data_IF_508960000250
#
_entry.id   IF_508960000250
#
_cell.length_a   1.000
_cell.length_b   1.000
_cell.length_c   1.000
_cell.angle_alpha   90.00
_cell.angle_beta   90.00
_cell.angle_gamma   90.00
#
_symmetry.space_group_name_H-M   'P 1'
#
loop_
_entity.id
_entity.type
_entity.pdbx_description
1 polymer ?
#
# COMPACT_ATOMS: atom_id res chain seq x y z
N UNK A 1 41.26 32.51 -11.93
CA UNK A 1 41.29 33.69 -12.80
C UNK A 1 40.17 34.40 -13.52
N UNK A 2 40.37 35.50 -13.10
CA UNK A 2 39.12 36.48 -13.87
C UNK A 2 37.97 36.33 -13.17
N UNK A 3 37.28 37.05 -12.66
CA UNK A 3 37.03 38.24 -12.47
C UNK A 3 35.90 39.02 -13.65
N UNK A 4 34.67 39.28 -13.45
CA UNK A 4 34.35 40.77 -13.57
C UNK A 4 32.94 40.78 -13.00
N UNK A 5 32.84 41.86 -12.34
CA UNK A 5 31.58 42.78 -11.89
C UNK A 5 31.15 43.48 -13.10
N UNK A 6 29.79 44.13 -12.90
CA UNK A 6 29.45 45.56 -13.34
C UNK A 6 28.31 45.82 -12.46
N UNK A 7 28.47 47.19 -11.45
CA UNK A 7 27.44 47.79 -11.03
C UNK A 7 26.81 48.51 -11.78
N UNK A 8 25.41 49.01 -12.00
CA UNK A 8 24.87 50.02 -12.11
C UNK A 8 23.81 50.55 -11.17
N UNK A 9 24.52 51.88 -10.91
CA UNK A 9 23.81 52.75 -9.78
C UNK A 9 22.54 53.71 -10.86
N UNK A 10 21.86 54.61 -9.57
CA UNK A 10 21.26 55.86 -10.28
C UNK A 10 20.06 55.70 -10.50
N UNK A 11 19.00 56.28 -10.34
CA UNK A 11 18.68 57.78 -9.78
C UNK A 11 17.58 58.14 -8.95
N UNK A 12 17.76 59.22 -8.11
CA UNK A 12 16.71 59.44 -6.81
C UNK A 12 16.14 60.49 -7.60
N UNK A 13 14.93 60.98 -7.06
CA UNK A 13 13.84 62.41 -7.08
C UNK A 13 12.76 62.78 -5.78
N UNK A 14 13.33 63.29 -4.90
CA UNK A 14 12.54 63.92 -4.14
C UNK A 14 11.64 64.36 -4.41
N UNK A 15 10.61 64.78 -3.80
CA UNK A 15 9.71 66.10 -3.43
C UNK A 15 8.85 65.90 -2.21
N UNK A 16 9.38 67.07 -1.69
CA UNK A 16 9.21 67.74 -0.44
C UNK A 16 7.77 68.02 0.08
N UNK A 17 7.03 67.93 1.50
CA UNK A 17 6.70 68.44 2.24
C UNK A 17 5.59 69.55 1.88
N UNK A 18 4.38 69.29 2.77
CA UNK A 18 3.56 70.16 3.27
C UNK A 18 3.35 69.55 4.68
N UNK A 19 3.31 70.62 5.88
CA UNK A 19 2.77 70.52 7.43
C UNK A 19 1.71 71.29 7.06
N UNK A 20 0.72 70.42 8.21
CA UNK A 20 -0.90 71.22 8.16
C UNK A 20 -0.85 70.96 9.64
N UNK A 21 -0.44 71.51 10.98
CA UNK A 21 -1.38 71.35 11.82
C UNK A 21 -2.51 71.62 11.93
N UNK A 22 -2.97 71.03 12.50
CA UNK A 22 -5.10 71.34 13.21
C UNK A 22 -4.79 70.56 14.70
N UNK A 23 -5.05 71.48 15.53
CA UNK A 23 -5.19 70.83 16.74
C UNK A 23 -6.24 70.36 17.22
N UNK A 24 -6.57 69.26 17.88
CA UNK A 24 -7.02 68.94 19.36
C UNK A 24 -9.14 68.94 19.21
N UNK A 25 -9.42 67.62 19.36
CA UNK A 25 -10.50 67.61 20.20
C UNK A 25 -10.44 66.39 21.13
N UNK A 26 -10.41 66.31 22.60
CA UNK A 26 -10.85 65.00 22.88
C UNK A 26 -12.39 64.73 23.15
N UNK A 27 -12.73 64.07 22.38
CA UNK A 27 -13.71 62.74 22.47
C UNK A 27 -13.78 61.15 23.19
N UNK A 28 -13.71 61.03 24.26
CA UNK A 28 -13.86 60.00 24.62
C UNK A 28 -14.94 58.93 24.06
N UNK A 29 -14.14 58.14 23.19
CA UNK A 29 -14.76 56.70 22.73
C UNK A 29 -15.08 55.90 23.42
N UNK A 30 -15.91 55.31 24.52
CA UNK A 30 -15.73 54.00 24.97
C UNK A 30 -15.63 53.11 23.49
N UNK A 31 -14.36 52.28 23.51
CA UNK A 31 -13.94 50.94 23.10
C UNK A 31 -15.06 50.28 23.31
N UNK A 32 -16.15 49.93 22.77
CA UNK A 32 -16.83 48.46 22.90
C UNK A 32 -16.10 47.50 22.36
N UNK A 33 -15.67 46.69 22.86
CA UNK A 33 -15.18 45.27 22.77
C UNK A 33 -15.79 44.51 22.29
N UNK A 34 -15.77 44.33 20.80
CA UNK A 34 -16.73 43.80 19.96
C UNK A 34 -15.96 41.99 20.45
N UNK A 35 -16.74 41.54 21.33
CA UNK A 35 -16.47 40.03 21.56
C UNK A 35 -15.80 39.56 20.15
N UNK A 36 -14.39 39.00 20.62
CA UNK A 36 -13.75 38.05 19.77
C UNK A 36 -14.54 36.94 19.43
N UNK A 37 -15.61 36.48 18.31
CA UNK A 37 -16.15 35.56 17.89
C UNK A 37 -14.81 34.02 18.13
N UNK A 38 -15.60 33.84 19.46
CA UNK A 38 -15.09 32.37 19.89
C UNK A 38 -15.36 31.31 18.69
N UNK A 39 -13.98 30.71 17.97
CA UNK A 39 -14.11 30.15 17.01
C UNK A 39 -15.02 28.79 18.07
N UNK A 40 -15.83 27.83 17.39
CA UNK A 40 -16.95 26.86 17.51
C UNK A 40 -15.82 26.30 18.69
N UNK A 41 -16.04 26.20 20.04
CA UNK A 41 -15.47 24.92 20.88
C UNK A 41 -15.39 23.45 20.29
N UNK A 42 -14.23 22.99 19.85
CA UNK A 42 -14.07 22.04 19.35
C UNK A 42 -15.09 20.80 20.41
N UNK A 43 -15.47 20.29 20.15
CA UNK A 43 -15.66 19.01 20.78
C UNK A 43 -14.62 17.92 20.91
N UNK A 44 -14.64 17.56 22.55
CA UNK A 44 -13.86 16.68 23.12
C UNK A 44 -13.33 15.20 22.14
N UNK A 45 -14.35 14.95 21.45
CA UNK A 45 -14.55 13.99 20.78
C UNK A 45 -13.88 14.01 19.35
N UNK A 46 -13.83 15.31 18.84
CA UNK A 46 -13.11 15.58 17.36
C UNK A 46 -11.22 15.43 17.95
N UNK A 47 -10.72 14.25 16.63
CA UNK A 47 -9.74 13.91 16.92
C UNK A 47 -8.65 15.03 16.02
N UNK A 48 -9.15 15.18 15.06
CA UNK A 48 -8.44 15.81 14.12
C UNK A 48 -9.80 16.87 13.30
N UNK A 49 -9.26 17.72 12.48
CA UNK A 49 -9.92 18.47 11.12
C UNK A 49 -8.89 18.78 10.12
N UNK A 50 -9.71 18.53 9.52
CA UNK A 50 -9.28 18.44 7.30
C UNK A 50 -10.01 19.07 6.79
N UNK A 51 -9.62 20.67 6.85
CA UNK A 51 -10.47 21.65 5.70
C UNK A 51 -11.83 21.69 6.13
N UNK A 52 -12.27 21.85 7.69
CA UNK A 52 -13.26 22.17 8.43
C UNK A 52 -13.96 20.75 8.66
N UNK A 53 -13.14 19.70 8.34
CA UNK A 53 -14.40 18.39 8.48
C UNK A 53 -13.69 17.82 9.61
N UNK A 54 -14.69 17.13 10.91
CA UNK A 54 -14.22 16.30 11.75
C UNK A 54 -14.10 15.36 11.70
N UNK A 55 -12.78 14.93 12.01
CA UNK A 55 -12.23 13.25 12.29
C UNK A 55 -12.47 12.42 13.58
N UNK A 56 -13.70 12.08 14.19
CA UNK A 56 -13.85 11.28 15.83
C UNK A 56 -13.41 10.37 16.23
N UNK A 57 -13.11 10.85 17.24
CA UNK A 57 -12.54 9.67 17.90
C UNK A 57 -13.30 8.30 17.82
N UNK A 58 -14.65 8.07 17.44
CA UNK A 58 -15.20 6.68 17.45
C UNK A 58 -14.91 6.27 15.97
N UNK A 59 -14.55 6.90 14.93
CA UNK A 59 -13.89 6.70 13.47
C UNK A 59 -12.39 6.45 13.62
N UNK A 60 -11.92 6.98 14.81
CA UNK A 60 -10.46 6.19 14.91
C UNK A 60 -10.76 4.45 15.41
N UNK A 61 -11.66 5.10 16.37
CA UNK A 61 -11.95 3.45 17.15
C UNK A 61 -12.41 2.34 16.16
N UNK A 62 -13.36 2.78 15.19
CA UNK A 62 -13.49 1.77 14.12
C UNK A 62 -12.24 1.34 13.43
N UNK A 63 -11.74 2.21 12.58
CA UNK A 63 -10.50 1.68 12.01
C UNK A 63 -9.71 1.13 12.96
N UNK A 64 -9.40 1.36 14.07
CA UNK A 64 -8.44 0.63 14.82
C UNK A 64 -9.02 -1.13 15.20
N UNK A 65 -10.62 -1.18 14.99
CA UNK A 65 -10.91 -2.39 14.93
C UNK A 65 -10.96 -3.18 13.56
N UNK A 66 -11.17 -2.40 12.79
CA UNK A 66 -10.82 -2.83 11.09
C UNK A 66 -9.57 -3.67 10.67
N UNK A 67 -8.31 -3.13 11.47
CA UNK A 67 -6.59 -3.74 11.44
C UNK A 67 -6.80 -5.01 12.56
N UNK A 68 -7.65 -5.15 13.01
CA UNK A 68 -7.54 -6.74 13.54
C UNK A 68 -7.02 -7.07 14.58
N UNK A 69 -7.35 -8.33 15.03
CA UNK A 69 -6.70 -8.40 16.49
C UNK A 69 -4.92 -8.81 16.26
N UNK A 70 -4.56 -7.88 17.29
CA UNK A 70 -3.32 -8.23 17.58
C UNK A 70 -3.46 -9.26 19.03
N UNK A 71 -2.55 -10.51 18.80
CA UNK A 71 -3.01 -11.79 19.36
C UNK A 71 -2.18 -11.20 21.14
N UNK A 72 -1.97 -10.37 20.74
CA UNK A 72 -1.42 -9.59 22.30
C UNK A 72 -2.17 -8.48 22.66
N UNK A 73 -2.60 -8.36 23.70
CA UNK A 73 -3.43 -6.76 24.32
C UNK A 73 -1.86 -6.21 24.37
N UNK A 74 -2.61 -5.08 23.41
CA UNK A 74 -1.51 -4.08 24.03
C UNK A 74 -1.31 -3.11 24.69
N UNK A 75 -0.46 -2.78 25.60
CA UNK A 75 -0.46 -1.45 25.89
C UNK A 75 -1.29 -0.07 26.16
N UNK A 76 -1.39 0.41 26.99
CA UNK A 76 -2.12 1.95 26.73
C UNK A 76 -1.43 2.71 26.10
N UNK A 77 -0.19 2.90 25.82
CA UNK A 77 0.44 3.97 25.37
C UNK A 77 0.94 2.96 24.06
N UNK A 78 1.20 1.79 23.85
CA UNK A 78 1.37 0.68 22.04
C UNK A 78 -0.40 1.35 21.03
N UNK A 79 -1.30 1.31 22.32
CA UNK A 79 -2.68 1.37 21.41
C UNK A 79 -2.85 2.76 21.36
N UNK A 80 -2.30 4.21 21.82
CA UNK A 80 -2.51 5.22 21.51
C UNK A 80 -1.82 5.59 20.05
N UNK A 81 -0.53 5.02 20.31
CA UNK A 81 0.34 5.31 19.06
C UNK A 81 -0.11 4.62 18.10
N UNK A 82 -0.71 3.25 17.79
CA UNK A 82 -1.67 2.85 16.93
C UNK A 82 -2.42 3.65 16.53
N UNK A 83 -3.39 4.59 17.24
CA UNK A 83 -4.28 5.24 17.29
C UNK A 83 -4.13 6.45 16.30
N UNK A 84 -2.96 6.76 16.73
CA UNK A 84 -2.40 8.36 16.37
C UNK A 84 -1.92 7.47 14.83
N UNK A 85 -1.57 6.93 14.82
CA UNK A 85 -1.05 6.70 13.28
C UNK A 85 -2.13 6.64 12.47
N UNK A 86 -3.37 5.41 12.97
CA UNK A 86 -4.84 4.97 12.12
C UNK A 86 -5.20 6.68 11.96
N UNK A 87 -4.91 7.82 12.47
CA UNK A 87 -6.05 9.32 12.62
C UNK A 87 -5.27 9.63 11.39
N UNK A 88 -3.74 9.55 11.69
CA UNK A 88 -2.46 10.17 10.34
C UNK A 88 -3.24 9.34 9.15
N UNK A 89 -3.60 8.33 8.66
CA UNK A 89 -3.90 7.58 7.99
C UNK A 89 -5.51 7.87 6.69
N UNK A 90 -6.35 8.46 8.07
CA UNK A 90 -7.42 8.61 7.86
C UNK A 90 -7.67 10.21 7.82
N UNK A 91 -6.71 11.11 7.97
CA UNK A 91 -6.31 12.56 7.85
C UNK A 91 -6.22 12.72 6.24
N UNK A 92 -5.04 11.76 5.59
CA UNK A 92 -4.64 11.47 4.49
C UNK A 92 -6.35 11.09 3.38
N UNK A 93 -7.09 9.96 4.10
CA UNK A 93 -8.12 9.94 3.25
C UNK A 93 -9.19 10.93 3.57
N UNK A 94 -8.91 11.67 4.05
CA UNK A 94 -10.19 12.90 4.20
C UNK A 94 -9.58 13.81 3.29
N UNK A 95 -8.37 14.28 2.84
CA UNK A 95 -7.86 14.81 1.88
C UNK A 95 -7.96 14.45 0.68
N UNK A 96 -7.96 13.20 0.83
CA UNK A 96 -8.12 12.64 -0.64
C UNK A 96 -9.79 12.66 -1.17
N UNK A 97 -11.05 12.16 -0.44
CA UNK A 97 -11.95 12.20 -0.67
C UNK A 97 -12.33 13.68 -0.34
N UNK A 98 -11.94 14.87 0.18
CA UNK A 98 -12.30 16.12 -0.58
C UNK A 98 -12.06 16.29 -1.83
N UNK A 99 -10.55 15.88 -2.35
CA UNK A 99 -10.02 15.77 -3.79
C UNK A 99 -11.36 15.64 -4.65
N UNK A 100 -11.55 13.47 -4.64
CA UNK A 100 -12.54 13.27 -5.18
C UNK A 100 -14.03 14.04 -5.24
N UNK A 101 -14.37 14.66 -4.30
CA UNK A 101 -15.21 15.51 -4.65
C UNK A 101 -15.47 16.61 -5.59
N UNK A 102 -14.38 17.30 -5.17
CA UNK A 102 -13.94 18.72 -6.22
C UNK A 102 -13.51 18.03 -8.09
N UNK A 103 -12.98 16.56 -8.03
CA UNK A 103 -12.82 16.16 -8.87
C UNK A 103 -14.58 15.66 -9.51
N UNK A 104 -15.29 15.58 -8.90
CA UNK A 104 -16.32 14.71 -8.87
C UNK A 104 -16.43 13.54 -9.45
N UNK A 105 -15.49 12.69 -8.55
CA UNK A 105 -15.06 10.92 -9.02
C UNK A 105 -16.62 10.33 -7.91
N UNK A 106 -16.96 9.35 -8.83
CA UNK A 106 -18.25 8.78 -8.16
C UNK A 106 -17.93 7.04 -8.36
N UNK A 107 -18.58 6.71 -7.17
CA UNK A 107 -18.44 5.00 -7.38
C UNK A 107 -19.83 4.68 -7.09
N UNK A 108 -20.09 3.84 -8.14
CA UNK A 108 -21.46 3.42 -8.37
C UNK A 108 -21.95 2.35 -7.90
N UNK A 109 -23.21 1.87 -7.89
CA UNK A 109 -23.67 0.85 -7.00
C UNK A 109 -23.10 -0.28 -7.37
N UNK A 110 -22.78 -1.02 -8.47
CA UNK A 110 -22.39 -2.25 -9.40
C UNK A 110 -20.61 -2.12 -8.47
N UNK A 111 -20.16 -0.72 -8.70
CA UNK A 111 -18.47 -1.20 -8.29
C UNK A 111 -18.28 -1.35 -6.88
N UNK A 112 -19.34 -1.07 -5.83
CA UNK A 112 -19.33 -1.16 -4.65
C UNK A 112 -19.38 -2.47 -4.43
N UNK A 113 -20.80 -3.18 -4.98
CA UNK A 113 -21.48 -4.05 -4.37
C UNK A 113 -20.14 -5.46 -5.30
N UNK A 114 -19.48 -5.33 -6.61
CA UNK A 114 -18.35 -6.07 -6.95
C UNK A 114 -17.29 -5.53 -6.04
N UNK A 115 -16.69 -4.83 -5.19
CA UNK A 115 -15.75 -4.55 -4.61
C UNK A 115 -15.87 -5.61 -2.90
N UNK A 116 -17.22 -5.48 -2.73
CA UNK A 116 -17.91 -6.08 -1.71
C UNK A 116 -17.92 -7.52 -1.68
N UNK A 117 -18.35 -8.21 -2.84
CA UNK A 117 -18.43 -9.78 -3.03
C UNK A 117 -17.24 -10.04 -3.17
N UNK A 118 -15.93 -9.49 -3.56
CA UNK A 118 -14.68 -9.77 -3.65
C UNK A 118 -14.03 -9.99 -2.69
N UNK A 119 -14.46 -8.80 -1.97
CA UNK A 119 -13.91 -9.27 -0.38
C UNK A 119 -14.07 -10.28 0.39
N UNK A 120 -15.75 -10.63 0.15
CA UNK A 120 -15.98 -11.97 1.02
C UNK A 120 -15.95 -13.44 -0.51
N UNK A 121 -15.45 -13.19 -1.32
CA UNK A 121 -15.57 -14.25 -2.13
C UNK A 121 -14.72 -15.69 -1.39
N UNK A 122 -14.10 -16.04 -0.72
CA UNK A 122 -13.39 -17.37 0.32
C UNK A 122 -14.07 -17.32 1.37
N UNK A 123 -15.37 -16.52 1.73
CA UNK A 123 -15.66 -16.43 3.25
C UNK A 123 -17.11 -17.28 3.49
N UNK A 124 -17.49 -17.55 3.93
CA UNK A 124 -19.18 -18.01 4.27
C UNK A 124 -19.81 -17.00 4.70
N UNK A 125 -21.15 -16.94 4.43
CA UNK A 125 -22.03 -15.45 5.01
C UNK A 125 -22.00 -15.84 6.42
N UNK A 126 -22.06 -17.03 7.19
CA UNK A 126 -22.33 -17.18 8.60
C UNK A 126 -20.78 -16.44 9.41
N UNK A 127 -19.61 -16.89 8.50
CA UNK A 127 -17.91 -16.55 8.76
C UNK A 127 -18.34 -15.60 8.91
N UNK A 128 -18.83 -14.54 8.00
CA UNK A 128 -18.61 -13.11 7.77
C UNK A 128 -19.19 -12.44 8.48
N UNK A 129 -20.48 -12.68 9.11
CA UNK A 129 -21.13 -11.83 10.25
C UNK A 129 -20.72 -11.83 11.44
N UNK A 130 -20.15 -13.25 12.11
CA UNK A 130 -19.51 -13.62 12.95
C UNK A 130 -18.34 -12.61 13.16
N UNK A 131 -17.66 -12.54 11.65
CA UNK A 131 -16.17 -11.67 12.18
C UNK A 131 -16.90 -10.04 12.13
N UNK A 132 -17.88 -10.08 11.25
CA UNK A 132 -18.08 -8.29 11.77
C UNK A 132 -18.59 -8.19 13.07
N UNK A 133 -19.03 -9.19 13.80
CA UNK A 133 -19.83 -8.91 15.20
C UNK A 133 -18.29 -9.02 16.00
N UNK A 134 -17.83 -9.55 16.01
CA UNK A 134 -16.38 -10.09 16.71
C UNK A 134 -15.66 -8.77 16.63
N UNK A 135 -15.56 -7.84 15.59
CA UNK A 135 -15.09 -6.37 15.71
C UNK A 135 -16.16 -5.01 15.66
N UNK A 136 -17.83 -5.47 16.26
CA UNK A 136 -18.41 -4.53 16.10
C UNK A 136 -18.35 -3.63 15.12
N UNK A 137 -17.92 -4.17 13.63
CA UNK A 137 -18.89 -3.52 12.76
C UNK A 137 -19.85 -4.17 12.12
N UNK A 138 -21.02 -3.28 11.14
CA UNK A 138 -21.69 -3.64 10.77
C UNK A 138 -21.51 -3.69 9.31
N UNK A 139 -22.46 -4.43 8.37
CA UNK A 139 -22.38 -4.66 6.65
C UNK A 139 -22.26 -2.96 6.24
N UNK A 140 -23.00 -2.06 6.91
CA UNK A 140 -23.05 -1.13 6.47
C UNK A 140 -21.61 -0.14 6.79
N UNK A 141 -21.01 -0.29 7.88
CA UNK A 141 -19.58 0.36 8.43
C UNK A 141 -18.21 -0.54 7.04
N UNK A 142 -18.53 -1.69 6.84
CA UNK A 142 -18.12 -2.50 5.72
C UNK A 142 -17.63 -1.76 4.35
N UNK A 143 -19.38 -1.44 3.80
CA UNK A 143 -19.53 -0.80 2.42
C UNK A 143 -19.46 0.52 2.51
N UNK A 144 -19.33 1.14 3.20
CA UNK A 144 -18.97 2.96 3.01
C UNK A 144 -17.35 2.83 3.54
N UNK A 145 -16.70 1.67 4.34
CA UNK A 145 -15.19 2.02 4.07
C UNK A 145 -14.42 1.41 3.02
N UNK A 146 -15.17 0.35 2.09
CA UNK A 146 -15.22 0.03 0.50
C UNK A 146 -15.42 1.06 -0.32
N UNK A 147 -16.56 1.95 0.12
CA UNK A 147 -16.64 3.25 -1.16
C UNK A 147 -15.59 4.25 -1.06
N UNK A 148 -15.23 4.20 0.58
CA UNK A 148 -14.13 5.53 0.68
C UNK A 148 -13.03 4.57 -0.05
N UNK A 149 -12.49 3.63 0.02
CA UNK A 149 -11.19 2.89 -0.47
C UNK A 149 -11.77 3.45 -2.00
N UNK A 150 -12.58 3.14 -3.00
CA UNK A 150 -12.05 2.77 -4.11
C UNK A 150 -12.51 4.58 -4.33
N UNK A 151 -13.53 5.51 -3.74
CA UNK A 151 -12.73 7.04 -3.54
C UNK A 151 -11.71 6.87 -4.33
N UNK A 152 -10.85 6.88 -2.85
CA UNK A 152 -9.74 7.47 -2.74
C UNK A 152 -8.44 6.89 -3.72
N UNK A 153 -8.87 5.35 -4.37
CA UNK A 153 -8.04 4.86 -4.98
C UNK A 153 -8.52 5.53 -6.53
N UNK A 154 -9.49 5.69 -6.87
CA UNK A 154 -9.87 6.41 -8.49
C UNK A 154 -9.25 7.41 -8.49
N UNK A 155 -9.50 8.84 -7.53
CA UNK A 155 -8.63 10.01 -7.17
C UNK A 155 -6.79 9.44 -7.92
N UNK A 156 -6.23 9.12 -6.87
CA UNK A 156 -5.00 8.41 -7.28
C UNK A 156 -4.84 7.92 -8.55
N UNK A 157 -5.70 6.84 -9.50
CA UNK A 157 -5.68 6.30 -10.51
C UNK A 157 -6.06 7.97 -11.41
N UNK A 158 -6.53 8.90 -11.22
CA UNK A 158 -7.09 10.40 -12.23
C UNK A 158 -5.49 10.83 -11.93
N UNK A 159 -4.98 11.29 -10.85
CA UNK A 159 -4.48 12.16 -10.63
C UNK A 159 -2.93 11.57 -11.11
N UNK A 160 -2.67 10.56 -10.59
CA UNK A 160 -1.40 9.90 -9.96
C UNK A 160 -0.72 8.92 -11.34
N UNK A 161 -1.87 7.60 -12.05
CA UNK A 161 -1.69 6.49 -12.23
C UNK A 161 -1.86 6.78 -13.88
N UNK A 162 -2.99 7.64 -14.38
CA UNK A 162 -3.12 8.19 -15.59
C UNK A 162 -1.65 9.03 -16.25
N UNK A 163 -1.41 9.71 -15.24
CA UNK A 163 -0.16 11.23 -15.88
C UNK A 163 1.13 9.56 -16.08
N UNK A 164 1.03 8.62 -15.42
CA UNK A 164 2.55 7.76 -15.38
C UNK A 164 2.75 7.25 -17.17
N UNK A 165 3.77 8.38 -17.77
CA UNK A 165 4.33 7.18 -19.27
C UNK A 165 5.48 7.71 -19.12
N UNK A 166 5.96 6.46 -19.98
CA UNK A 166 7.68 6.08 -19.99
C UNK A 166 8.29 6.08 -21.74
N UNK A 167 9.27 7.09 -21.71
CA UNK A 167 9.24 7.38 -22.85
C UNK A 167 10.53 6.12 -23.41
N UNK A 168 10.34 6.00 -24.82
CA UNK A 168 11.19 4.89 -25.55
C UNK A 168 13.04 5.17 -25.35
N UNK A 169 13.30 6.59 -24.89
CA UNK A 169 14.26 6.61 -24.83
C UNK A 169 14.74 6.65 -23.22
N UNK A 170 13.98 6.66 -22.21
CA UNK A 170 14.04 5.93 -20.81
C UNK A 170 14.22 4.44 -21.14
N UNK A 171 13.68 4.06 -21.83
CA UNK A 171 14.01 2.23 -21.94
C UNK A 171 15.53 1.80 -22.64
N UNK A 172 16.25 2.60 -23.44
CA UNK A 172 16.96 2.83 -24.13
C UNK A 172 18.27 3.11 -22.92
N UNK A 173 17.85 4.02 -22.13
CA UNK A 173 19.06 4.26 -21.43
C UNK A 173 19.14 3.80 -20.14
N UNK A 174 18.40 3.07 -19.63
CA UNK A 174 18.28 2.20 -18.72
C UNK A 174 18.89 0.50 -19.36
N UNK A 175 18.15 0.37 -20.36
CA UNK A 175 19.05 -0.91 -20.56
C UNK A 175 20.62 -0.53 -21.00
N UNK A 176 21.21 0.55 -21.46
CA UNK A 176 22.70 1.22 -21.81
C UNK A 176 23.06 0.90 -20.46
N UNK A 177 22.75 1.88 -19.41
CA UNK A 177 23.29 1.86 -18.37
C UNK A 177 23.49 1.01 -17.08
N UNK A 178 22.42 -0.48 -17.34
CA UNK A 178 22.34 -1.52 -16.66
C UNK A 178 22.29 -2.87 -17.64
N UNK A 179 23.28 -2.90 -18.95
CA UNK A 179 23.78 -3.68 -19.64
C UNK A 179 23.90 -5.45 -19.22
N UNK A 180 24.95 -4.73 -17.97
CA UNK A 180 25.46 -5.84 -17.59
C UNK A 180 24.26 -7.01 -16.43
N UNK A 181 23.19 -6.32 -16.66
CA UNK A 181 22.19 -7.10 -15.59
C UNK A 181 21.52 -7.93 -16.74
N UNK A 182 20.91 -7.80 -17.71
CA UNK A 182 20.65 -8.92 -18.84
C UNK A 182 22.03 -9.70 -19.50
N UNK A 183 22.85 -9.68 -18.79
CA UNK A 183 23.94 -10.54 -19.49
C UNK A 183 23.23 -12.12 -18.40
N UNK A 184 23.53 -13.25 -19.24
CA UNK A 184 23.31 -14.52 -18.50
C UNK A 184 24.74 -14.75 -18.88
N UNK A 185 24.91 -14.92 -17.49
CA UNK A 185 26.51 -15.71 -17.71
C UNK A 185 26.08 -17.44 -18.04
N UNK A 186 25.32 -17.89 -17.56
CA UNK A 186 24.85 -19.76 -18.09
C UNK A 186 23.52 -19.57 -18.25
N UNK A 187 23.53 -20.75 -19.23
CA UNK A 187 21.82 -21.02 -19.28
C UNK A 187 20.90 -20.93 -18.21
N UNK A 188 19.58 -20.49 -18.12
CA UNK A 188 18.96 -20.53 -17.16
C UNK A 188 17.21 -20.95 -17.02
N UNK A 189 16.42 -21.08 -16.45
CA UNK A 189 15.06 -21.98 -16.37
C UNK A 189 14.51 -20.92 -15.22
N UNK A 190 13.51 -20.23 -16.29
CA UNK A 190 12.18 -19.55 -15.42
C UNK A 190 11.10 -20.64 -15.46
N UNK A 191 11.09 -20.64 -13.97
CA UNK A 191 10.42 -22.01 -13.45
C UNK A 191 9.37 -21.36 -12.32
N UNK A 192 8.15 -22.37 -12.06
CA UNK A 192 7.19 -21.09 -10.98
C UNK A 192 6.79 -22.82 -10.14
N UNK A 193 6.46 -22.44 -9.22
CA UNK A 193 6.13 -23.93 -8.08
C UNK A 193 4.65 -23.88 -7.08
N UNK A 194 4.56 -25.45 -6.89
CA UNK A 194 3.27 -25.07 -6.00
C UNK A 194 3.61 -25.98 -5.02
N UNK A 195 4.13 -25.66 -3.93
CA UNK A 195 4.26 -26.88 -2.43
C UNK A 195 3.12 -27.19 -1.82
N UNK A 196 3.10 -28.30 -1.57
CA UNK A 196 1.58 -29.17 -0.72
C UNK A 196 2.66 -29.93 -0.07
N UNK A 197 1.85 -29.50 1.33
CA UNK A 197 2.38 -30.19 2.65
C UNK A 197 1.48 -31.14 2.74
N UNK A 198 2.19 -32.38 4.13
CA UNK A 198 0.52 -33.40 4.59
C UNK A 198 0.57 -32.66 6.00
N UNK A 199 0.78 -31.26 6.82
CA UNK A 199 0.43 -30.65 7.83
C UNK A 199 0.63 -29.64 7.47
N UNK A 200 -0.98 -29.46 8.58
CA UNK A 200 -1.18 -28.05 9.08
C UNK A 200 -0.59 -27.28 9.77
N UNK A 201 0.32 -26.24 8.86
CA UNK A 201 1.04 -25.51 9.66
C UNK A 201 0.64 -23.89 9.62
N UNK A 202 0.33 -23.64 10.80
CA UNK A 202 -0.62 -21.80 11.02
C UNK A 202 0.17 -20.75 10.55
N UNK A 203 1.20 -21.29 9.95
CA UNK A 203 2.28 -19.95 9.41
C UNK A 203 2.48 -20.30 8.22
N UNK A 204 1.72 -21.70 7.55
CA UNK A 204 2.10 -22.17 5.95
C UNK A 204 0.65 -22.38 5.33
N UNK A 205 0.04 -21.68 5.76
CA UNK A 205 -1.58 -22.26 5.75
C UNK A 205 -1.19 -21.17 3.82
N UNK A 206 -2.36 -22.03 3.06
CA UNK A 206 -2.33 -21.80 2.26
C UNK A 206 -3.73 -20.54 2.00
N UNK A 207 -4.17 -19.76 1.03
CA UNK A 207 -4.96 -18.75 0.72
C UNK A 207 -6.46 -19.48 1.30
N UNK A 208 -6.89 -20.58 0.53
CA UNK A 208 -7.97 -20.99 0.82
C UNK A 208 -8.16 -21.92 1.42
N UNK A 209 -7.38 -21.94 2.66
CA UNK A 209 -8.32 -22.75 3.92
C UNK A 209 -7.78 -23.94 3.97
N UNK A 210 -7.33 -24.67 2.85
CA UNK A 210 -7.87 -26.50 3.00
C UNK A 210 -6.64 -27.21 2.51
N UNK A 211 -5.33 -27.05 3.64
CA UNK A 211 -4.71 -27.75 4.31
C UNK A 211 -4.80 -29.00 4.09
N UNK A 212 -3.86 -29.86 3.59
CA UNK A 212 -4.05 -31.35 3.58
C UNK A 212 -3.10 -32.09 4.88
N UNK A 213 -3.91 -32.41 5.28
CA UNK A 213 -3.41 -32.88 7.12
C UNK A 213 -3.39 -34.38 6.73
N UNK A 214 -3.28 -35.02 5.67
CA UNK A 214 -2.13 -36.03 5.84
C UNK A 214 -1.94 -36.64 4.34
N UNK A 215 -0.69 -37.76 4.47
CA UNK A 215 -0.03 -37.86 3.01
C UNK A 215 -1.23 -38.27 2.12
N UNK A 216 -2.09 -38.52 1.94
CA UNK A 216 -3.34 -39.25 1.39
C UNK A 216 -3.66 -37.59 0.67
N UNK A 217 -4.28 -37.01 1.59
CA UNK A 217 -5.23 -35.87 1.28
C UNK A 217 -4.14 -34.96 0.21
N UNK A 218 -3.00 -34.81 0.85
CA UNK A 218 -1.62 -33.91 0.02
C UNK A 218 -1.46 -34.98 -1.67
N UNK A 219 -1.63 -36.03 -1.90
CA UNK A 219 -1.12 -36.23 -2.76
C UNK A 219 -2.80 -36.46 -3.66
N UNK A 220 -4.05 -36.25 -3.02
CA UNK A 220 -5.58 -35.92 -3.69
C UNK A 220 -5.51 -34.42 -4.62
N UNK A 221 -4.79 -33.82 -3.20
CA UNK A 221 -4.80 -32.63 -3.89
C UNK A 221 -3.45 -32.20 -4.79
N UNK A 222 -3.03 -32.55 -4.72
CA UNK A 222 -2.09 -32.65 -6.04
C UNK A 222 -2.63 -32.82 -7.57
N UNK A 223 -3.38 -34.06 -7.20
CA UNK A 223 -3.78 -35.02 -8.51
C UNK A 223 -5.16 -33.74 -8.69
N UNK A 224 -5.78 -33.45 -8.05
CA UNK A 224 -7.05 -32.29 -8.55
C UNK A 224 -6.25 -31.10 -8.71
N UNK A 225 -5.15 -30.47 -8.75
CA UNK A 225 -4.25 -30.02 -9.21
C UNK A 225 -4.00 -29.50 -10.58
N UNK A 226 -3.20 -30.87 -10.69
CA UNK A 226 -2.35 -30.98 -11.82
C UNK A 226 -3.52 -31.08 -13.12
N UNK A 227 -5.01 -31.99 -12.81
CA UNK A 227 -6.14 -32.10 -13.72
C UNK A 227 -6.47 -30.58 -14.03
N UNK A 228 -6.77 -29.79 -12.84
CA UNK A 228 -7.24 -28.00 -13.15
C UNK A 228 -5.87 -27.18 -14.20
N UNK A 229 -4.87 -27.59 -13.98
CA UNK A 229 -3.74 -27.46 -14.68
C UNK A 229 -3.67 -28.12 -16.49
N UNK A 230 -4.51 -29.23 -16.42
CA UNK A 230 -4.77 -29.69 -18.11
C UNK A 230 -5.52 -29.70 -18.40
N UNK A 231 -6.42 -28.88 -17.56
CA UNK A 231 -7.29 -28.05 -18.27
C UNK A 231 -7.86 -26.75 -18.64
N UNK A 232 -6.64 -26.49 -18.21
CA UNK A 232 -5.77 -24.93 -18.64
C UNK A 232 -5.88 -23.86 -17.32
N UNK A 233 -6.55 -24.14 -16.39
CA UNK A 233 -6.22 -23.61 -15.16
C UNK A 233 -4.65 -22.42 -15.35
N UNK A 234 -5.02 -20.85 -14.88
CA UNK A 234 -3.75 -20.62 -15.17
C UNK A 234 -2.58 -20.74 -13.77
N UNK A 235 -1.35 -21.50 -13.98
CA UNK A 235 -0.50 -21.81 -12.89
C UNK A 235 -0.32 -20.93 -11.57
N UNK A 236 -0.34 -19.78 -12.26
CA UNK A 236 -0.26 -18.54 -10.97
C UNK A 236 -1.46 -18.10 -10.62
N UNK A 237 -2.77 -18.49 -11.09
CA UNK A 237 -4.23 -18.52 -9.45
C UNK A 237 -3.85 -19.54 -9.29
N UNK A 238 -3.66 -21.17 -9.74
CA UNK A 238 -3.46 -22.22 -8.40
C UNK A 238 -2.56 -22.13 -7.89
N UNK A 239 -0.98 -21.35 -8.02
CA UNK A 239 -0.09 -21.32 -6.76
C UNK A 239 -0.32 -19.94 -5.87
N UNK A 240 -1.24 -19.09 -6.08
CA UNK A 240 -1.66 -17.69 -5.10
C UNK A 240 -3.08 -18.43 -4.44
N UNK A 241 -3.53 -19.39 -4.92
CA UNK A 241 -4.37 -19.98 -4.03
C UNK A 241 -4.38 -21.48 -3.31
N UNK A 242 -3.74 -22.34 -3.41
CA UNK A 242 -3.64 -23.28 -2.78
C UNK A 242 -1.67 -23.49 -2.74
N UNK A 243 -0.89 -22.68 -2.65
CA UNK A 243 0.66 -23.19 -2.32
C UNK A 243 0.93 -22.81 -1.17
N UNK A 244 1.73 -23.65 -0.26
CA UNK A 244 2.44 -23.93 1.02
C UNK A 244 3.40 -22.58 1.28
N UNK A 245 4.20 -22.15 0.17
CA UNK A 245 5.54 -21.71 -0.02
C UNK A 245 5.15 -20.05 0.44
N UNK A 246 5.36 -19.51 1.14
CA UNK A 246 5.40 -18.27 1.79
C UNK A 246 6.10 -16.99 0.78
N UNK A 247 7.14 -17.57 0.41
CA UNK A 247 7.87 -16.69 -0.82
C UNK A 247 7.62 -16.49 -2.38
N UNK A 248 7.15 -17.63 -2.70
CA UNK A 248 6.36 -17.49 -4.51
C UNK A 248 4.83 -17.59 -4.60
N UNK A 249 4.22 -18.10 -3.29
CA UNK A 249 2.81 -18.09 -3.75
C UNK A 249 2.23 -16.41 -4.22
N UNK A 250 2.55 -15.30 -3.52
CA UNK A 250 2.14 -14.30 -3.57
C UNK A 250 2.07 -13.74 -5.08
N UNK A 251 3.63 -13.91 -5.87
CA UNK A 251 3.73 -14.01 -6.56
C UNK A 251 3.41 -15.49 -7.79
N UNK A 252 2.33 -16.31 -7.54
CA UNK A 252 1.85 -16.74 -8.54
C UNK A 252 2.58 -18.20 -8.52
N UNK A 253 3.55 -18.74 -7.83
CA UNK A 253 4.51 -19.43 -7.51
C UNK A 253 6.04 -19.24 -8.48
N UNK A 254 6.16 -17.90 -9.04
CA UNK A 254 7.25 -17.61 -9.38
C UNK A 254 8.41 -17.56 -9.13
N UNK A 255 9.45 -18.35 -9.29
CA UNK A 255 11.04 -18.38 -8.82
C UNK A 255 12.10 -17.28 -9.41
N UNK A 256 11.31 -16.85 -10.41
CA UNK A 256 12.25 -16.01 -11.68
C UNK A 256 12.94 -17.14 -12.31
N UNK A 257 14.37 -16.47 -12.77
CA UNK A 257 15.27 -17.26 -13.71
C UNK A 257 16.03 -18.00 -12.51
N UNK A 258 16.31 -19.30 -12.71
CA UNK A 258 17.67 -20.14 -11.73
C UNK A 258 18.53 -20.63 -12.49
N UNK A 259 19.18 -20.05 -12.48
CA UNK A 259 20.61 -20.87 -13.05
C UNK A 259 20.84 -21.95 -13.12
N UNK A 260 21.34 -22.69 -14.01
CA UNK A 260 21.58 -24.18 -14.72
C UNK A 260 22.63 -24.66 -13.45
N UNK A 261 23.43 -24.06 -13.09
CA UNK A 261 24.34 -24.31 -11.85
C UNK A 261 23.43 -24.69 -10.87
N UNK A 262 22.59 -23.29 -9.99
CA UNK A 262 21.47 -23.82 -9.43
C UNK A 262 20.93 -25.28 -9.27
N UNK A 263 20.72 -25.12 -10.53
CA UNK A 263 19.28 -26.71 -10.80
C UNK A 263 20.14 -28.03 -10.69
N UNK A 264 21.74 -27.71 -10.65
CA UNK A 264 22.34 -29.01 -10.80
C UNK A 264 22.82 -29.52 -9.25
N UNK A 265 22.78 -28.30 -8.64
CA UNK A 265 22.77 -28.34 -7.03
C UNK A 265 21.64 -28.34 -6.49
N UNK A 266 20.30 -29.01 -7.25
CA UNK A 266 19.27 -28.77 -6.30
C UNK A 266 18.99 -30.80 -5.93
N UNK A 267 18.17 -31.21 -5.39
CA UNK A 267 17.80 -32.27 -5.12
C UNK A 267 17.33 -33.58 -6.68
N UNK A 268 18.42 -34.61 -6.83
CA UNK A 268 17.85 -35.67 -7.85
C UNK A 268 16.13 -35.25 -8.56
N UNK A 269 15.79 -35.13 -8.01
CA UNK A 269 14.56 -35.44 -8.42
C UNK A 269 13.96 -34.57 -8.86
N UNK A 270 14.46 -33.53 -8.22
CA UNK A 270 13.85 -31.61 -8.76
C UNK A 270 14.60 -31.14 -9.84
N UNK A 271 16.02 -31.39 -9.79
CA UNK A 271 16.91 -30.84 -10.95
C UNK A 271 16.62 -32.05 -12.23
N UNK A 272 16.19 -33.72 -12.15
CA UNK A 272 15.51 -34.42 -13.07
C UNK A 272 14.07 -33.56 -13.50
N UNK A 273 13.28 -33.37 -13.24
CA UNK A 273 11.73 -32.53 -13.01
C UNK A 273 11.99 -31.30 -14.03
N UNK A 274 13.12 -30.55 -13.33
CA UNK A 274 13.42 -29.34 -13.88
C UNK A 274 13.84 -29.35 -15.26
N UNK A 275 14.82 -30.15 -15.60
CA UNK A 275 15.97 -30.86 -17.21
C UNK A 275 14.63 -31.26 -17.84
N UNK A 276 13.77 -32.51 -17.84
CA UNK A 276 12.99 -32.84 -18.66
C UNK A 276 11.60 -32.20 -18.62
N UNK A 277 11.14 -31.33 -17.63
CA UNK A 277 9.85 -31.08 -17.73
C UNK A 277 10.06 -30.07 -19.26
N UNK A 278 8.92 -30.09 -20.59
CA UNK A 278 8.76 -29.13 -21.45
C UNK A 278 8.47 -27.82 -20.81
N UNK A 279 8.69 -26.97 -21.88
CA UNK A 279 8.14 -25.97 -21.73
C UNK A 279 6.83 -25.41 -21.78
N UNK A 280 6.21 -24.66 -20.57
CA UNK A 280 4.64 -24.81 -20.84
C UNK A 280 3.59 -26.12 -19.94
N UNK A 281 4.87 -26.67 -19.15
CA UNK A 281 4.16 -27.59 -18.64
C UNK A 281 4.78 -28.27 -17.53
N UNK A 282 3.80 -28.82 -16.44
CA UNK A 282 4.14 -28.79 -14.88
C UNK A 282 4.37 -30.50 -14.65
N UNK A 283 5.26 -30.89 -13.84
CA UNK A 283 5.70 -32.13 -13.19
C UNK A 283 5.52 -31.71 -11.79
N UNK A 284 5.38 -33.37 -11.36
CA UNK A 284 4.98 -33.27 -9.80
C UNK A 284 6.71 -34.08 -9.31
N UNK A 285 7.21 -33.55 -8.03
CA UNK A 285 8.13 -33.89 -7.75
C UNK A 285 7.82 -34.21 -5.68
N UNK A 286 7.94 -35.21 -5.61
CA UNK A 286 7.91 -35.40 -4.24
C UNK A 286 9.00 -35.86 -3.30
N UNK A 287 8.79 -35.25 -2.29
CA UNK A 287 9.90 -35.49 -1.16
C UNK A 287 9.33 -36.08 -0.02
N UNK A 288 9.53 -37.55 0.46
CA UNK A 288 8.17 -37.94 0.90
C UNK A 288 6.78 -38.08 1.24
N UNK A 289 6.43 -37.53 2.19
CA UNK A 289 4.74 -37.12 1.84
C UNK A 289 4.31 -35.45 1.57
N UNK A 290 5.31 -34.91 1.22
CA UNK A 290 5.79 -33.66 0.85
C UNK A 290 5.74 -33.48 -1.18
N UNK A 291 4.97 -32.16 -1.52
CA UNK A 291 4.87 -32.70 -2.98
C UNK A 291 5.21 -31.54 -3.51
N UNK A 292 5.91 -30.97 -4.45
CA UNK A 292 6.15 -29.78 -5.62
C UNK A 292 5.80 -30.16 -7.16
N UNK A 293 5.02 -29.26 -7.26
CA UNK A 293 4.52 -28.96 -8.62
C UNK A 293 5.53 -28.01 -9.51
N UNK A 294 6.48 -28.67 -9.68
CA UNK A 294 7.39 -27.45 -11.00
C UNK A 294 6.92 -27.07 -12.04
N UNK A 295 6.80 -25.84 -12.60
CA UNK A 295 6.25 -25.74 -13.81
C UNK A 295 7.47 -25.01 -14.85
N UNK A 296 7.76 -25.03 -15.72
CA UNK A 296 8.77 -24.37 -16.42
C UNK A 296 8.16 -23.28 -17.46
N UNK A 297 8.44 -22.27 -17.11
CA UNK A 297 8.23 -21.46 -17.65
C UNK A 297 8.19 -20.95 -19.12
N UNK A 298 9.96 -20.79 -19.49
CA UNK A 298 10.87 -20.49 -20.38
C UNK A 298 12.02 -21.38 -19.74
N UNK A 299 12.68 -21.58 -20.80
CA UNK A 299 14.04 -22.13 -20.64
C UNK A 299 15.07 -20.59 -21.73
N UNK A 300 16.11 -20.24 -20.92
CA UNK A 300 17.26 -18.87 -21.52
C UNK A 300 18.50 -19.39 -21.66
N UNK A 301 18.86 -19.32 -22.97
CA UNK A 301 20.30 -19.70 -23.57
C UNK A 301 21.02 -18.59 -22.82
N UNK A 302 22.51 -18.48 -22.06
CA UNK A 302 23.07 -18.04 -21.90
C UNK A 302 23.64 -16.82 -23.10
N UNK A 303 24.39 -15.66 -22.11
CA UNK A 303 24.45 -14.58 -23.15
C UNK A 303 23.77 -13.27 -22.88
N UNK A 304 24.10 -12.25 -23.54
CA UNK A 304 23.59 -11.11 -23.59
C UNK A 304 22.35 -10.86 -24.61
N UNK A 305 21.51 -10.39 -23.60
CA UNK A 305 20.54 -9.56 -24.36
C UNK A 305 20.20 -8.79 -24.32
N UNK A 306 19.47 -8.42 -25.28
CA UNK A 306 19.35 -6.92 -25.66
C UNK A 306 17.51 -7.15 -25.72
N UNK A 307 17.31 -5.10 -26.38
CA UNK A 307 15.59 -5.04 -26.40
C UNK A 307 14.84 -6.00 -26.89
N UNK A 308 15.09 -6.58 -28.14
CA UNK A 308 14.45 -7.33 -28.95
C UNK A 308 14.31 -8.74 -27.99
N UNK A 309 14.82 -9.24 -27.43
CA UNK A 309 14.82 -10.43 -26.68
C UNK A 309 13.25 -10.27 -25.57
N UNK A 310 12.33 -11.25 -26.07
CA UNK A 310 10.96 -11.29 -25.47
C UNK A 310 11.46 -11.08 -24.04
N UNK A 311 10.55 -10.43 -23.63
CA UNK A 311 9.77 -9.63 -22.00
C UNK A 311 11.06 -8.47 -21.51
N UNK A 312 12.41 -8.16 -22.01
CA UNK A 312 13.27 -7.71 -21.75
C UNK A 312 12.55 -5.85 -21.55
N UNK A 313 12.50 -5.58 -22.68
CA UNK A 313 12.04 -4.46 -22.73
C UNK A 313 10.35 -4.37 -22.11
N UNK A 314 9.42 -5.06 -22.03
CA UNK A 314 8.27 -4.96 -21.09
C UNK A 314 8.66 -4.85 -19.54
N UNK A 315 9.98 -5.92 -18.85
CA UNK A 315 10.05 -5.61 -17.77
C UNK A 315 10.97 -4.22 -17.49
N UNK A 316 11.74 -3.56 -18.49
CA UNK A 316 12.64 -2.38 -17.91
C UNK A 316 10.98 -1.43 -18.28
N UNK A 317 9.88 -1.80 -19.03
CA UNK A 317 9.06 -0.70 -18.81
C UNK A 317 8.26 -0.35 -18.01
N UNK A 318 8.09 -1.64 -17.10
CA UNK A 318 7.14 -1.88 -16.02
C UNK A 318 7.62 -1.56 -14.69
N UNK A 319 9.13 -1.78 -14.72
CA UNK A 319 10.47 -1.42 -13.40
C UNK A 319 10.14 0.48 -13.69
N UNK A 320 10.34 0.95 -14.55
CA UNK A 320 10.18 2.03 -14.81
C UNK A 320 9.10 2.64 -14.65
N UNK A 321 8.00 2.31 -15.07
CA UNK A 321 6.53 2.55 -15.00
C UNK A 321 6.34 3.10 -12.92
N UNK A 322 6.89 1.91 -12.63
CA UNK A 322 6.60 1.51 -11.22
C UNK A 322 7.18 2.89 -10.33
N UNK A 323 8.50 3.05 -11.13
CA UNK A 323 9.33 3.69 -9.84
C UNK A 323 8.78 5.35 -9.77
N UNK A 324 8.39 5.64 -11.81
CA UNK A 324 8.13 7.00 -11.91
C UNK A 324 6.35 7.19 -10.77
N UNK A 325 5.76 5.81 -10.80
CA UNK A 325 4.23 5.96 -10.20
C UNK A 325 4.65 6.26 -8.80
N UNK A 326 5.07 5.71 -7.81
CA UNK A 326 6.15 5.58 -6.87
C UNK A 326 6.23 7.27 -6.44
N UNK A 327 7.08 7.76 -7.52
CA UNK A 327 7.68 8.81 -7.48
C UNK A 327 6.59 10.35 -7.09
N UNK A 328 5.52 9.88 -8.17
CA UNK A 328 4.32 10.81 -8.46
C UNK A 328 3.36 10.60 -7.20
N UNK A 329 3.12 9.30 -6.93
CA UNK A 329 2.42 9.23 -6.02
C UNK A 329 2.75 10.17 -3.84
N UNK A 330 3.84 9.54 -4.19
CA UNK A 330 4.63 10.55 -2.92
C UNK A 330 4.62 11.93 -2.95
N UNK A 331 4.84 12.52 -4.44
CA UNK A 331 5.18 14.35 -4.63
C UNK A 331 3.25 14.31 -4.67
N UNK A 332 2.25 13.88 -4.75
CA UNK A 332 1.26 14.38 -4.61
C UNK A 332 0.91 13.93 -3.54
N UNK A 333 0.60 13.14 -2.34
CA UNK A 333 0.14 13.02 -1.50
C UNK A 333 1.06 14.21 -0.49
N UNK A 334 2.06 14.41 -0.55
CA UNK A 334 3.01 15.22 -0.09
C UNK A 334 2.44 16.84 0.05
N UNK A 335 2.22 17.20 -1.46
CA UNK A 335 1.28 18.20 -1.94
C UNK A 335 0.62 18.46 -1.10
N UNK A 336 -0.58 17.03 -1.01
CA UNK A 336 -2.48 17.44 -0.71
C UNK A 336 -2.48 17.33 0.42
N UNK A 337 -1.43 16.90 1.06
CA UNK A 337 -0.91 17.07 2.83
C UNK A 337 -0.91 18.41 3.13
N UNK A 338 0.37 19.19 2.21
CA UNK A 338 0.14 20.48 2.69
C UNK A 338 -0.36 21.80 1.98
N UNK A 339 -0.73 21.37 1.64
CA UNK A 339 -2.11 22.29 0.47
C UNK A 339 -3.40 22.56 1.62
N UNK A 340 -3.65 21.12 2.36
CA UNK A 340 -5.10 20.70 3.64
C UNK A 340 -4.84 21.46 4.91
N UNK A 341 -5.82 22.29 5.12
CA UNK A 341 -5.95 22.41 6.39
C UNK A 341 -6.07 21.77 7.88
N UNK A 342 -5.34 21.27 8.10
CA UNK A 342 -5.37 20.01 9.34
C UNK A 342 -4.85 20.47 10.20
N UNK A 343 -5.34 20.24 11.46
CA UNK A 343 -5.64 20.40 12.87
C UNK A 343 -5.71 18.96 13.82
N UNK A 344 -4.46 18.40 14.30
CA UNK A 344 -4.55 16.97 15.13
C UNK A 344 -4.80 17.19 16.37
N UNK A 345 -5.68 17.48 16.66
CA UNK A 345 -5.92 17.61 18.56
C UNK A 345 -5.49 16.79 19.57
N UNK A 346 -5.83 15.09 18.74
CA UNK A 346 -5.64 14.43 19.49
C UNK A 346 -3.80 14.00 19.52
N UNK A 347 -2.77 14.18 19.10
CA UNK A 347 -1.74 14.55 18.94
C UNK A 347 -0.98 15.92 20.24
N UNK A 348 -2.06 16.99 20.17
CA UNK A 348 -1.81 17.99 21.21
C UNK A 348 -2.34 17.78 22.10
N UNK A 349 -3.26 16.88 22.47
CA UNK A 349 -3.67 16.35 23.77
C UNK A 349 -2.83 15.37 24.21
N UNK A 350 -2.04 14.63 24.13
CA UNK A 350 -1.31 13.55 24.74
C UNK A 350 0.37 14.55 24.55
N UNK A 351 0.36 15.33 24.20
CA UNK A 351 1.66 16.27 24.37
C UNK A 351 1.55 17.02 25.69
N UNK A 352 0.18 17.50 25.68
CA UNK A 352 -0.06 18.45 26.65
C UNK A 352 0.08 17.49 28.29
N UNK A 353 -0.66 16.54 27.88
CA UNK A 353 -0.79 15.39 29.24
C UNK A 353 0.71 15.47 29.66
N UNK A 354 1.82 14.70 28.99
CA UNK A 354 2.86 14.86 29.32
C UNK A 354 3.73 15.90 29.68
N UNK A 355 3.65 16.92 29.42
CA UNK A 355 4.15 18.23 30.11
C UNK A 355 3.65 18.69 31.34
N UNK A 356 2.30 17.93 31.86
CA UNK A 356 1.70 18.60 33.15
C UNK A 356 2.53 17.28 34.21
N UNK A 357 3.76 18.26 35.12
CA UNK A 357 3.80 17.37 36.41
C UNK A 357 2.91 16.62 37.18
N UNK A 358 3.26 15.10 37.16
CA UNK A 358 2.26 14.50 38.00
C UNK A 358 1.71 15.23 39.26
N UNK A 359 0.32 15.72 39.83
CA UNK A 359 0.00 16.08 40.58
C UNK A 359 0.37 15.25 41.68
N UNK A 360 1.46 15.85 42.61
CA UNK A 360 1.63 15.44 44.16
C UNK A 360 0.33 15.36 45.12
N UNK A 361 -0.24 14.08 45.37
CA UNK A 361 -1.14 14.41 46.31
C UNK A 361 -0.32 14.05 47.73
N UNK A 362 -0.54 15.26 47.89
CA UNK A 362 0.16 15.48 49.04
C UNK A 362 -0.71 14.61 50.17
N UNK A 363 -0.69 13.69 50.92
CA UNK A 363 -1.35 12.69 52.13
C UNK A 363 -1.08 13.92 52.97
N UNK A 364 -1.71 15.04 53.61
CA UNK A 364 -1.57 15.13 54.87
C UNK A 364 -1.96 14.09 55.67
N UNK A 365 -1.35 13.68 57.29
CA UNK A 365 -1.39 13.11 58.06
C UNK A 365 -2.26 13.93 58.91
#
# INVERSE_FOLDING_TARGET
>A
MYSATARFLRAHRHRAVVVALVSAAFIGACRSSTPATSAPAVSADTWATVDGREITRDEVEKAFRRVGDNAQPLSTEESMAAKLGLLDDLIMEEILLARAEALKVVVSDTELDTAYNEARKNITEQAFQQELTKRSLTTADMRDGLRRDLLTKKVLDQEVVSKVTVAEQEIIDFFNANRAQFNLPEEAFHLAQIVITPVRDQQLTNRTGDDATTPQAATAKVSMLMERLKGGAPFSELARDYSEDPESAPRGGDLGLVPLSAVKQAPPALREATLQVPIGSARVVSDGASHTIVFKVAQEPAGQRDLSTPNVRERITQGLRARKEQLLRTAYLAAARSDADVVNYAARRVLEAQGKPAATTSTGG
#
